data_IF_183377125919
#
_entry.id   IF_183377125919
#
_cell.length_a   1.000
_cell.length_b   1.000
_cell.length_c   1.000
_cell.angle_alpha   90.00
_cell.angle_beta   90.00
_cell.angle_gamma   90.00
#
_symmetry.space_group_name_H-M   'P 1'
#
loop_
_entity.id
_entity.type
_entity.pdbx_description
1 polymer ?
#
# COMPACT_ATOMS: atom_id res chain seq x y z
N UNK A 1 21.40 0.80 21.06
CA UNK A 1 20.77 2.02 20.28
C UNK A 1 19.45 1.58 20.22
N UNK A 2 18.72 2.61 20.30
CA UNK A 2 16.79 2.30 20.36
C UNK A 2 16.69 2.09 18.28
N UNK A 3 15.51 1.09 18.14
CA UNK A 3 15.77 1.30 16.58
C UNK A 3 14.86 2.62 16.18
N UNK A 4 15.43 3.08 14.64
CA UNK A 4 14.75 3.73 14.12
C UNK A 4 13.26 4.34 13.62
N UNK A 5 12.15 4.95 14.32
CA UNK A 5 10.81 4.61 14.01
C UNK A 5 10.48 4.95 12.34
N UNK A 6 9.68 4.08 11.71
CA UNK A 6 8.97 4.09 10.27
C UNK A 6 7.53 4.39 10.77
N UNK A 7 7.18 4.91 9.26
CA UNK A 7 5.58 5.03 9.49
C UNK A 7 5.46 4.48 7.85
N UNK A 8 4.22 3.93 8.27
CA UNK A 8 3.62 3.63 6.47
C UNK A 8 1.70 3.39 6.81
N UNK A 9 1.29 4.18 5.63
CA UNK A 9 0.04 3.64 5.65
C UNK A 9 -0.59 2.96 4.51
N UNK A 10 -2.06 2.55 4.43
CA UNK A 10 -2.66 1.82 3.52
C UNK A 10 -4.35 2.25 3.26
N UNK A 11 -4.29 2.74 2.51
CA UNK A 11 -6.11 3.30 2.31
C UNK A 11 -6.82 1.95 1.79
N UNK A 12 -7.97 1.85 3.07
CA UNK A 12 -8.55 0.22 2.90
C UNK A 12 -9.95 0.44 1.29
N UNK A 13 -9.00 0.12 0.41
CA UNK A 13 -9.63 0.38 -0.74
C UNK A 13 -10.72 -1.37 -1.64
N UNK A 14 -10.13 -2.20 -0.40
CA UNK A 14 -10.91 -3.38 -0.39
C UNK A 14 -9.64 -4.64 -0.49
N UNK A 15 -10.19 -5.90 -1.13
CA UNK A 15 -8.85 -6.85 -1.09
C UNK A 15 -7.57 -6.16 -1.76
N UNK A 16 -6.75 -6.67 -1.28
CA UNK A 16 -5.12 -6.47 -1.52
C UNK A 16 -4.85 -7.40 -2.73
N UNK A 17 -3.99 -6.77 -3.95
CA UNK A 17 -3.71 -7.85 -4.97
C UNK A 17 -2.02 -7.70 -5.03
N UNK A 18 -1.36 -8.63 -6.11
CA UNK A 18 0.04 -8.50 -6.40
C UNK A 18 0.57 -7.78 -6.48
N UNK A 19 0.21 -6.49 -7.19
CA UNK A 19 0.77 -4.81 -7.14
C UNK A 19 1.26 -4.68 -5.40
N UNK A 20 -0.01 -4.76 -4.65
CA UNK A 20 0.49 -4.32 -3.43
C UNK A 20 1.43 -5.27 -2.41
N UNK A 21 1.19 -6.64 -2.95
CA UNK A 21 2.43 -7.51 -1.89
C UNK A 21 3.42 -6.85 -2.73
N UNK A 22 3.84 -7.02 -3.99
CA UNK A 22 5.01 -6.74 -4.41
C UNK A 22 5.83 -5.21 -4.20
N UNK A 23 5.02 -4.43 -4.43
CA UNK A 23 5.38 -2.80 -4.26
C UNK A 23 5.29 -2.58 -2.44
N UNK A 24 4.32 -2.24 -1.47
CA UNK A 24 4.33 -1.87 -0.04
C UNK A 24 4.97 -2.90 1.06
N UNK A 25 4.44 -4.14 0.72
CA UNK A 25 4.09 -5.36 2.01
C UNK A 25 5.28 -6.44 1.79
N UNK A 26 5.91 -6.25 0.30
CA UNK A 26 7.54 -6.77 0.54
C UNK A 26 8.57 -6.24 1.32
N UNK A 27 8.29 -4.59 1.18
CA UNK A 27 9.27 -4.22 2.03
C UNK A 27 8.96 -3.81 3.32
N UNK A 28 7.76 -3.97 3.75
CA UNK A 28 7.01 -3.80 5.62
C UNK A 28 7.63 -5.17 6.05
N UNK A 29 7.35 -6.26 5.44
CA UNK A 29 7.72 -7.24 5.52
C UNK A 29 9.34 -7.71 6.43
N UNK A 30 10.01 -6.72 5.28
CA UNK A 30 11.61 -6.91 5.83
C UNK A 30 11.75 -5.70 6.36
N UNK A 31 11.13 -4.61 6.77
CA UNK A 31 11.20 -3.63 7.69
C UNK A 31 10.93 -3.67 9.30
N UNK A 32 10.13 -4.74 9.36
CA UNK A 32 9.86 -4.59 10.27
C UNK A 32 10.76 -5.62 11.60
N UNK A 33 11.18 -6.46 10.85
CA UNK A 33 13.13 -6.66 11.38
C UNK A 33 13.97 -6.07 11.82
N UNK A 34 13.80 -4.63 11.53
CA UNK A 34 15.35 -3.52 11.28
C UNK A 34 14.73 -2.55 11.91
N UNK A 35 13.44 -2.09 11.93
CA UNK A 35 12.59 -0.64 12.88
C UNK A 35 11.58 -0.78 13.44
N UNK A 36 11.11 0.28 14.19
CA UNK A 36 9.71 0.22 14.95
C UNK A 36 8.87 0.56 13.79
N UNK A 37 8.49 0.10 13.58
CA UNK A 37 7.14 0.27 12.30
C UNK A 37 6.05 0.38 13.25
N UNK A 38 5.36 1.44 12.54
CA UNK A 38 3.97 1.40 12.81
C UNK A 38 3.35 1.28 11.37
N UNK A 39 2.74 0.73 11.19
CA UNK A 39 1.69 0.17 9.68
C UNK A 39 0.18 0.72 10.45
N UNK A 40 -1.01 1.68 9.72
CA UNK A 40 -1.63 1.59 9.67
C UNK A 40 -2.93 1.73 8.26
N UNK A 41 -4.01 1.36 9.02
CA UNK A 41 -5.42 1.42 7.67
C UNK A 41 -5.41 2.28 7.78
N UNK A 42 -5.51 3.76 6.65
CA UNK A 42 -5.79 4.98 6.80
C UNK A 42 -7.16 5.09 6.00
N UNK A 43 -8.09 5.21 6.66
CA UNK A 43 -9.54 5.12 6.60
C UNK A 43 -10.13 6.61 6.27
N UNK A 44 -9.65 7.33 7.41
CA UNK A 44 -10.09 8.70 7.02
C UNK A 44 -9.40 9.21 5.59
N UNK A 45 -8.49 9.17 5.18
CA UNK A 45 -8.02 8.96 4.08
C UNK A 45 -8.87 8.31 2.62
N UNK A 46 -9.38 7.45 3.50
CA UNK A 46 -9.84 6.80 2.52
C UNK A 46 -11.49 8.14 1.84
N UNK A 47 -11.90 8.53 3.27
CA UNK A 47 -13.31 9.24 2.96
C UNK A 47 -13.00 10.19 2.47
N UNK A 48 -11.51 10.57 1.95
CA UNK A 48 -11.17 12.10 1.57
C UNK A 48 -12.22 12.10 -0.20
N UNK A 49 -11.68 11.05 -0.39
CA UNK A 49 -13.08 10.49 -2.28
C UNK A 49 -14.01 9.55 -2.05
N UNK A 50 -13.82 8.93 -1.37
CA UNK A 50 -15.20 7.48 -1.02
C UNK A 50 -16.00 8.49 -0.52
N UNK A 51 -16.08 9.60 0.13
CA UNK A 51 -17.21 10.30 1.20
C UNK A 51 -19.01 10.00 1.02
N UNK A 52 -19.08 10.10 -0.13
CA UNK A 52 -20.23 9.67 -0.57
C UNK A 52 -20.78 7.60 -0.77
N UNK A 53 -19.57 6.91 -0.54
CA UNK A 53 -19.63 5.34 -0.84
C UNK A 53 -18.84 5.10 0.50
N UNK A 54 -19.45 5.33 1.66
CA UNK A 54 -18.54 4.79 2.76
C UNK A 54 -18.87 3.30 3.49
N UNK A 55 -20.03 2.55 2.40
CA UNK A 55 -20.65 1.14 2.93
C UNK A 55 -19.89 0.58 3.39
N UNK A 56 -18.92 -0.08 2.16
CA UNK A 56 -17.76 -0.95 1.72
C UNK A 56 -16.39 -0.84 2.81
N UNK A 57 -16.33 0.28 3.70
CA UNK A 57 -15.03 0.80 4.15
C UNK A 57 -14.76 0.10 5.36
N UNK A 58 -15.72 -0.41 6.13
CA UNK A 58 -15.38 -1.14 7.28
C UNK A 58 -15.31 -2.90 7.03
N UNK A 59 -15.76 -3.15 5.63
CA UNK A 59 -15.35 -4.34 5.38
C UNK A 59 -13.91 -4.24 4.97
N UNK A 60 -13.94 -3.59 3.90
CA UNK A 60 -12.38 -3.37 3.24
C UNK A 60 -11.39 -2.70 4.87
N UNK A 61 -11.38 -2.35 5.90
CA UNK A 61 -10.65 -2.36 6.42
C UNK A 61 -10.08 -3.54 7.06
N UNK A 62 -10.99 -4.90 7.24
CA UNK A 62 -10.71 -6.25 8.17
C UNK A 62 -10.35 -6.66 7.05
N UNK A 63 -10.50 -6.80 5.59
CA UNK A 63 -10.14 -7.28 4.39
C UNK A 63 -8.45 -7.00 4.37
N UNK A 64 -7.85 -5.30 4.57
CA UNK A 64 -6.76 -5.05 4.52
C UNK A 64 -6.05 -5.59 5.81
N UNK A 65 -7.02 -6.19 6.57
CA UNK A 65 -6.20 -6.39 7.68
C UNK A 65 -5.76 -7.85 7.84
N UNK A 66 -6.68 -8.75 6.79
CA UNK A 66 -6.47 -10.05 7.47
C UNK A 66 -5.24 -10.36 6.10
N UNK A 67 -5.33 -9.42 5.09
CA UNK A 67 -4.39 -9.74 4.23
C UNK A 67 -2.51 -9.19 4.80
N UNK A 68 -2.71 -8.37 5.64
CA UNK A 68 -1.17 -7.47 6.34
C UNK A 68 -0.98 -9.27 7.41
N UNK A 69 -1.99 -9.57 7.95
CA UNK A 69 -1.69 -10.74 8.55
C UNK A 69 -0.95 -11.93 7.70
N UNK A 70 -1.84 -12.26 7.07
CA UNK A 70 -1.76 -13.11 5.89
C UNK A 70 -0.38 -13.39 4.89
N UNK A 71 0.37 -11.98 4.80
CA UNK A 71 1.37 -11.76 4.01
C UNK A 71 2.60 -12.07 5.38
N UNK A 72 2.60 -11.96 6.78
CA UNK A 72 3.52 -11.90 7.31
C UNK A 72 3.77 -11.02 7.88
N UNK A 73 2.92 -9.94 7.94
CA UNK A 73 3.41 -8.71 9.05
C UNK A 73 2.92 -8.73 10.56
N UNK A 74 3.74 -8.86 11.73
CA UNK A 74 3.39 -9.59 12.94
C UNK A 74 3.19 -8.47 13.97
N UNK A 75 2.34 -8.94 14.74
CA UNK A 75 1.90 -8.04 15.73
C UNK A 75 2.98 -7.50 16.93
N UNK A 76 3.74 -8.71 16.80
CA UNK A 76 4.87 -8.77 17.72
C UNK A 76 6.35 -7.87 17.41
N UNK A 77 6.44 -8.14 16.37
CA UNK A 77 7.27 -6.83 15.67
C UNK A 77 6.71 -5.40 15.29
N UNK A 78 5.90 -5.11 14.89
CA UNK A 78 5.27 -4.34 14.53
C UNK A 78 4.25 -3.92 14.74
N UNK A 79 3.63 -2.46 14.84
CA UNK A 79 2.31 -1.73 15.22
C UNK A 79 1.71 -1.59 14.47
N UNK A 80 -0.21 -2.06 14.02
CA UNK A 80 -0.98 -2.62 12.88
C UNK A 80 -1.53 -2.09 14.27
N UNK A 81 -2.13 -1.07 13.25
CA UNK A 81 -3.55 -0.23 13.72
C UNK A 81 -4.14 0.45 12.85
N UNK A 82 -5.71 0.97 13.29
CA UNK A 82 -6.35 1.92 12.12
C UNK A 82 -6.63 3.07 12.83
N UNK A 83 -6.23 4.23 11.37
CA UNK A 83 -6.30 5.44 11.60
C UNK A 83 -7.22 6.68 12.86
N UNK A 84 -8.32 6.10 12.42
CA UNK A 84 -10.13 6.61 12.83
C UNK A 84 -9.66 5.97 14.47
N UNK A 85 -9.10 5.15 14.91
CA UNK A 85 -9.26 4.79 16.55
C UNK A 85 -8.43 5.39 17.15
N UNK A 86 -7.32 6.30 16.76
CA UNK A 86 -6.36 6.95 17.39
C UNK A 86 -6.93 8.66 16.74
N UNK A 87 -7.74 9.37 17.75
CA UNK A 87 -8.41 10.51 17.50
C UNK A 87 -7.07 11.65 17.23
N UNK A 88 -6.66 11.24 18.42
CA UNK A 88 -5.32 12.37 17.99
C UNK A 88 -4.33 12.58 16.89
N UNK A 89 -4.48 12.34 15.69
CA UNK A 89 -4.90 12.44 14.34
C UNK A 89 -5.57 13.57 14.18
N UNK A 90 -6.77 13.38 14.13
CA UNK A 90 -7.76 14.60 13.80
C UNK A 90 -7.66 16.14 14.52
N UNK A 91 -6.87 15.81 15.94
CA UNK A 91 -6.46 17.17 16.37
C UNK A 91 -5.19 17.72 15.80
N UNK A 92 -4.16 16.92 16.10
CA UNK A 92 -2.85 17.48 15.00
C UNK A 92 -3.29 17.83 13.41
N UNK A 93 -4.05 17.34 12.91
CA UNK A 93 -4.33 17.78 11.72
C UNK A 93 -5.11 19.56 11.89
N UNK A 94 -5.75 19.64 12.63
CA UNK A 94 -6.48 20.64 12.81
C UNK A 94 -5.35 22.04 13.31
N UNK A 95 -4.62 21.57 14.06
CA UNK A 95 -3.51 22.41 14.37
C UNK A 95 -2.46 22.60 12.85
N UNK A 96 -1.77 21.91 13.32
CA UNK A 96 -0.85 22.31 11.80
C UNK A 96 -2.00 22.71 10.85
N UNK A 97 -3.30 22.24 10.14
CA UNK A 97 -4.31 23.20 9.18
C UNK A 97 -3.50 24.83 9.42
N UNK A 98 -3.90 25.40 10.78
CA UNK A 98 -3.65 26.94 11.13
C UNK A 98 -2.69 27.71 10.45
N UNK A 99 -1.48 26.78 10.43
CA UNK A 99 0.06 27.08 9.82
C UNK A 99 0.38 26.78 8.57
N UNK A 100 -0.66 26.00 7.97
CA UNK A 100 0.26 25.50 6.58
C UNK A 100 -0.77 26.27 5.74
N UNK A 101 -0.04 27.07 4.77
CA UNK A 101 -0.29 28.11 3.64
C UNK A 101 -1.12 27.41 2.77
N UNK A 102 -2.00 27.85 2.60
CA UNK A 102 -2.50 27.38 1.35
C UNK A 102 -2.02 26.62 -0.21
N UNK A 103 -1.04 27.62 -0.50
CA UNK A 103 -0.43 28.21 -1.58
C UNK A 103 0.52 26.95 -1.80
N UNK A 104 0.67 26.36 -0.73
CA UNK A 104 1.54 24.62 -0.99
C UNK A 104 1.00 23.59 -1.39
N UNK A 105 -0.59 23.22 -0.19
CA UNK A 105 -1.05 22.39 -1.13
C UNK A 105 -1.57 22.40 -2.41
N UNK A 106 -2.22 23.85 -2.39
CA UNK A 106 -2.73 24.04 -4.32
C UNK A 106 -1.31 23.65 -5.40
N UNK A 107 -0.60 23.92 -4.99
CA UNK A 107 1.04 23.51 -5.80
C UNK A 107 1.31 22.37 -5.72
N UNK A 108 0.85 21.26 -4.87
CA UNK A 108 1.22 20.14 -4.41
C UNK A 108 0.89 19.09 -6.16
N UNK A 109 1.60 18.74 -6.81
CA UNK A 109 1.65 17.78 -7.85
C UNK A 109 0.87 17.22 -8.00
N UNK A 110 0.93 16.23 -6.32
CA UNK A 110 -0.40 14.73 -6.62
C UNK A 110 -1.79 15.69 -6.64
N UNK A 111 -1.96 16.41 -5.96
CA UNK A 111 -3.11 16.91 -5.73
C UNK A 111 -3.78 17.54 -7.01
N UNK A 112 -2.83 17.55 -8.11
CA UNK A 112 -3.51 18.51 -9.41
C UNK A 112 -3.79 17.03 -10.32
N UNK A 113 -2.80 16.55 -10.33
CA UNK A 113 -2.62 14.67 -10.75
C UNK A 113 -4.25 14.30 -10.36
N UNK A 114 -4.59 14.08 -8.99
CA UNK A 114 -5.54 13.10 -8.36
C UNK A 114 -7.08 13.88 -9.03
N UNK A 115 -7.10 15.24 -9.13
CA UNK A 115 -7.95 16.11 -9.73
C UNK A 115 -8.50 15.83 -11.22
N UNK A 116 -7.36 15.78 -11.82
CA UNK A 116 -7.16 15.39 -12.95
C UNK A 116 -8.43 14.39 -13.60
N UNK A 117 -7.37 13.24 -12.88
CA UNK A 117 -7.80 11.38 -12.72
C UNK A 117 -8.98 11.48 -12.68
N UNK A 118 -9.69 11.89 -11.16
CA UNK A 118 -10.82 11.42 -10.77
C UNK A 118 -11.58 12.38 -11.44
N UNK A 119 -12.13 12.54 -12.61
CA UNK A 119 -13.36 13.22 -12.96
C UNK A 119 -14.27 13.18 -12.72
N UNK A 120 -14.76 12.07 -12.29
CA UNK A 120 -15.70 11.56 -11.64
C UNK A 120 -16.48 11.65 -10.25
N UNK A 121 -15.74 12.31 -9.60
CA UNK A 121 -16.09 12.70 -8.19
C UNK A 121 -15.69 14.45 -8.19
N UNK A 122 -16.62 14.90 -7.36
CA UNK A 122 -16.53 16.16 -6.53
C UNK A 122 -15.11 16.32 -5.53
N UNK A 123 -14.02 16.52 -5.99
CA UNK A 123 -12.64 16.67 -4.97
C UNK A 123 -12.77 18.02 -4.69
N UNK A 124 -13.94 19.12 -5.37
CA UNK A 124 -13.50 20.59 -4.77
C UNK A 124 -13.76 20.84 -3.10
N UNK A 125 -14.04 19.56 -2.84
CA UNK A 125 -13.55 19.95 -0.56
C UNK A 125 -12.43 19.87 0.04
N UNK A 126 -12.84 20.72 1.21
CA UNK A 126 -11.87 21.00 2.00
C UNK A 126 -10.78 19.45 2.48
N UNK A 127 -11.69 18.55 2.52
CA UNK A 127 -11.45 17.53 2.98
C UNK A 127 -10.35 17.25 2.12
N UNK A 128 -10.61 17.01 1.03
CA UNK A 128 -9.42 16.77 -0.21
C UNK A 128 -8.43 17.99 -0.38
N UNK A 129 -8.16 18.83 -0.26
CA UNK A 129 -7.28 19.80 -0.34
C UNK A 129 -6.18 19.35 1.01
N UNK A 130 -7.14 19.40 1.80
CA UNK A 130 -6.19 19.45 3.40
C UNK A 130 -5.80 18.09 3.85
N UNK A 131 -6.03 16.98 2.56
CA UNK A 131 -4.94 15.14 3.20
C UNK A 131 -3.94 15.44 2.66
N UNK A 132 -3.18 16.43 2.72
CA UNK A 132 -1.69 16.11 2.75
C UNK A 132 -0.91 16.71 3.99
N UNK A 133 -1.97 17.47 4.42
CA UNK A 133 -2.09 17.55 6.06
C UNK A 133 -2.09 16.87 6.56
N UNK A 134 -3.48 15.64 6.84
CA UNK A 134 -3.66 14.86 7.35
C UNK A 134 -2.45 13.88 7.33
N UNK A 135 -1.84 14.05 6.35
CA UNK A 135 -0.79 12.76 6.23
C UNK A 135 0.33 13.45 6.87
N UNK A 136 0.42 14.61 6.83
CA UNK A 136 1.50 15.32 7.60
C UNK A 136 1.04 15.16 8.91
N UNK A 137 0.26 15.21 9.72
CA UNK A 137 -0.08 14.51 10.62
C UNK A 137 0.05 12.98 11.33
N UNK A 138 -0.39 12.05 10.66
CA UNK A 138 0.12 11.14 10.78
C UNK A 138 1.72 10.35 10.90
N UNK A 139 2.45 10.86 10.03
CA UNK A 139 3.96 11.32 9.97
C UNK A 139 4.55 11.93 11.07
N UNK A 140 3.69 12.58 11.31
CA UNK A 140 4.66 13.18 12.80
C UNK A 140 4.23 13.42 14.34
N UNK A 141 3.03 12.57 14.24
CA UNK A 141 2.37 12.22 15.29
C UNK A 141 3.37 11.18 15.33
N UNK A 142 3.68 10.22 15.20
CA UNK A 142 4.42 8.98 15.86
C UNK A 142 5.95 9.22 15.71
N UNK A 143 6.45 10.84 15.73
CA UNK A 143 7.75 10.99 15.59
C UNK A 143 8.84 9.93 14.72
N UNK A 144 7.83 10.12 13.48
CA UNK A 144 8.81 8.80 12.41
C UNK A 144 10.39 8.88 11.98
N UNK A 145 11.15 8.57 12.16
CA UNK A 145 12.64 9.27 11.57
C UNK A 145 12.69 9.00 9.96
N UNK A 146 11.64 8.31 9.70
CA UNK A 146 11.39 7.86 7.82
C UNK A 146 10.49 7.48 7.08
N UNK A 147 9.74 7.65 6.51
CA UNK A 147 8.29 7.52 5.57
C UNK A 147 8.77 6.62 4.63
N UNK A 148 8.75 5.07 4.72
CA UNK A 148 8.97 3.92 3.10
C UNK A 148 7.76 4.95 2.03
N UNK A 149 8.33 5.23 1.16
CA UNK A 149 6.88 5.22 0.02
C UNK A 149 7.84 5.14 -1.49
N UNK A 150 6.64 4.96 -2.41
CA UNK A 150 7.19 5.28 -3.87
C UNK A 150 7.56 6.65 -4.73
N UNK A 151 8.31 6.91 -5.29
CA UNK A 151 8.80 8.08 -5.94
C UNK A 151 7.63 8.85 -6.05
N UNK A 152 6.49 9.16 -6.30
CA UNK A 152 4.97 9.25 -6.52
C UNK A 152 4.69 10.08 -5.35
N UNK A 153 4.67 9.84 -4.04
CA UNK A 153 5.11 10.13 -2.73
C UNK A 153 5.86 11.00 -2.58
N UNK A 154 6.99 10.81 -3.06
CA UNK A 154 7.94 11.68 -2.40
C UNK A 154 7.37 13.28 -1.52
N UNK A 155 6.98 14.09 -2.66
CA UNK A 155 6.22 14.77 -2.80
C UNK A 155 5.53 15.62 -1.82
N UNK A 156 4.58 14.48 -1.12
CA UNK A 156 4.02 14.29 0.38
C UNK A 156 5.03 14.58 1.23
N UNK A 157 5.74 13.54 1.55
CA UNK A 157 6.71 13.34 2.20
C UNK A 157 7.60 15.02 2.75
N UNK A 158 7.95 15.70 1.58
CA UNK A 158 8.50 17.17 1.92
C UNK A 158 7.56 17.79 2.24
N UNK A 159 6.86 18.32 1.73
CA UNK A 159 5.46 18.54 2.52
C UNK A 159 5.25 18.94 3.79
N UNK A 160 4.93 17.14 4.16
CA UNK A 160 5.19 16.95 5.71
C UNK A 160 6.28 17.67 6.46
N UNK A 161 8.18 17.27 5.86
CA UNK A 161 9.17 17.91 5.90
C UNK A 161 8.96 19.67 6.81
N UNK A 162 8.18 20.31 5.69
CA UNK A 162 8.03 21.80 5.68
C UNK A 162 7.37 21.76 6.96
N UNK A 163 5.72 21.27 6.76
CA UNK A 163 4.76 21.49 8.28
C UNK A 163 5.64 21.32 9.01
N UNK A 164 6.30 20.28 9.40
CA UNK A 164 7.53 19.97 10.72
C UNK A 164 8.25 21.09 11.04
N UNK A 165 8.82 21.46 10.05
CA UNK A 165 9.96 22.70 10.36
C UNK A 165 9.24 24.11 10.52
N UNK A 166 7.94 24.04 9.64
CA UNK A 166 7.38 25.59 10.20
C UNK A 166 6.68 25.35 11.83
N UNK A 167 6.13 24.73 12.27
CA UNK A 167 5.58 23.93 13.20
C UNK A 167 6.65 24.31 14.55
N UNK A 168 8.11 23.56 14.33
CA UNK A 168 8.98 24.17 15.11
C UNK A 168 9.49 25.42 15.10
N UNK A 169 9.51 25.98 14.03
CA UNK A 169 9.88 27.30 14.24
C UNK A 169 9.35 28.07 14.87
N UNK A 170 7.70 27.81 15.36
CA UNK A 170 6.86 29.23 15.86
C UNK A 170 7.05 28.45 17.22
N UNK A 171 6.75 27.22 17.40
CA UNK A 171 6.52 26.85 19.12
C UNK A 171 7.51 25.87 19.58
N UNK A 172 8.62 25.73 18.78
CA UNK A 172 10.06 25.19 19.66
C UNK A 172 10.23 23.85 18.55
N UNK A 173 11.32 22.82 18.98
CA UNK A 173 11.60 21.58 18.49
C UNK A 173 10.96 20.59 19.08
N UNK A 174 9.69 20.04 18.29
CA UNK A 174 8.68 19.24 18.79
C UNK A 174 8.93 17.55 17.79
N UNK A 175 8.89 17.94 16.71
CA UNK A 175 9.45 17.15 16.03
C UNK A 175 10.12 16.87 15.19
N UNK A 176 10.73 15.49 14.99
CA UNK A 176 12.06 15.29 14.13
C UNK A 176 11.73 15.55 12.70
N UNK A 177 12.54 15.76 11.80
CA UNK A 177 11.97 15.84 10.46
C UNK A 177 12.32 14.52 10.25
N UNK A 178 11.51 13.77 9.33
CA UNK A 178 11.01 12.59 9.00
C UNK A 178 12.14 12.57 7.12
N UNK A 179 12.72 11.52 7.27
CA UNK A 179 13.46 11.02 5.83
C UNK A 179 12.61 10.26 4.91
N UNK A 180 12.53 10.72 3.34
CA UNK A 180 11.80 9.92 2.44
C UNK A 180 13.05 8.17 2.37
N UNK A 181 12.49 7.31 2.57
CA UNK A 181 12.75 5.95 2.19
C UNK A 181 12.13 5.63 1.04
N UNK A 182 12.85 5.44 -0.15
CA UNK A 182 12.26 5.63 -1.04
C UNK A 182 12.64 3.83 -1.20
N UNK A 183 11.82 3.49 -1.83
CA UNK A 183 10.94 1.98 -1.83
C UNK A 183 10.91 1.43 -3.60
N UNK A 184 12.01 0.60 -3.76
CA UNK A 184 11.76 -0.03 -5.14
C UNK A 184 10.37 -0.77 -5.00
N UNK A 185 9.34 -0.08 -5.79
CA UNK A 185 8.40 -0.76 -6.48
C UNK A 185 8.39 -1.76 -7.77
N UNK A 186 8.25 -2.65 -7.50
CA UNK A 186 8.23 -3.96 -8.63
C UNK A 186 7.00 -3.22 -9.31
N UNK A 187 6.98 -2.69 -10.26
CA UNK A 187 5.85 -2.28 -11.27
C UNK A 187 4.93 -3.57 -11.50
N UNK A 188 4.24 -4.35 -10.90
CA UNK A 188 3.26 -5.31 -11.42
C UNK A 188 2.50 -4.99 -12.49
N UNK A 189 2.45 -5.50 -13.48
CA UNK A 189 1.27 -5.42 -14.61
C UNK A 189 0.16 -6.17 -13.72
N UNK A 190 -1.15 -5.47 -14.79
CA UNK A 190 -2.47 -6.19 -14.44
C UNK A 190 -2.29 -7.56 -15.46
N UNK A 191 -3.83 -7.97 -15.65
CA UNK A 191 -4.19 -9.13 -17.00
C UNK A 191 -3.61 -8.15 -18.11
N UNK A 192 -4.53 -6.79 -18.57
CA UNK A 192 -3.99 -5.93 -19.53
C UNK A 192 -3.40 -5.70 -19.69
N UNK A 193 -1.98 -5.40 -19.20
CA UNK A 193 -0.81 -5.24 -19.17
C UNK A 193 -0.37 -3.24 -18.79
N UNK A 194 -1.78 -3.30 -18.39
CA UNK A 194 -1.70 -1.68 -17.55
C UNK A 194 -1.03 -2.00 -15.88
N UNK A 195 -0.57 -0.81 -15.52
CA UNK A 195 -0.29 -1.46 -13.91
C UNK A 195 -1.87 -1.98 -13.49
N UNK A 196 -0.89 -2.72 -12.38
CA UNK A 196 -2.15 -3.63 -11.82
C UNK A 196 -3.02 -2.57 -11.04
N UNK A 197 -4.50 -2.54 -11.63
CA UNK A 197 -5.44 -1.20 -9.97
C UNK A 197 -6.74 -2.30 -10.33
N UNK A 198 -7.41 -2.33 -9.37
CA UNK A 198 -8.99 -2.68 -8.98
C UNK A 198 -9.57 -2.05 -9.77
N UNK A 199 -9.62 -0.41 -10.20
CA UNK A 199 -10.27 -0.02 -10.83
C UNK A 199 -10.37 -0.16 -12.46
N UNK A 200 -9.40 -1.01 -12.93
CA UNK A 200 -9.15 -1.25 -14.21
C UNK A 200 -9.49 -2.82 -14.41
N UNK A 201 -9.86 -3.62 -13.00
CA UNK A 201 -10.78 -5.16 -13.32
C UNK A 201 -9.18 -5.66 -13.60
N UNK A 202 -8.18 -5.80 -13.58
CA UNK A 202 -6.94 -6.26 -14.14
C UNK A 202 -6.04 -6.85 -13.09
N UNK A 203 -6.60 -7.01 -12.07
CA UNK A 203 -6.06 -7.36 -10.65
C UNK A 203 -5.85 -8.91 -10.21
N UNK A 204 -5.41 -10.08 -9.93
CA UNK A 204 -5.34 -10.79 -9.26
C UNK A 204 -4.94 -10.26 -7.59
N UNK A 205 -5.91 -11.07 -7.14
CA UNK A 205 -5.83 -10.66 -5.75
C UNK A 205 -5.15 -11.98 -4.55
N UNK A 206 -4.88 -11.41 -3.50
CA UNK A 206 -4.19 -12.40 -2.93
C UNK A 206 -5.14 -13.49 -2.18
N UNK A 207 -6.26 -13.28 -2.08
CA UNK A 207 -7.30 -14.54 -1.71
C UNK A 207 -8.21 -14.96 -2.82
N UNK A 208 -7.48 -14.61 -4.03
CA UNK A 208 -8.46 -15.87 -5.25
C UNK A 208 -7.98 -17.07 -4.93
N UNK A 209 -9.14 -17.65 -5.15
CA UNK A 209 -8.99 -18.99 -5.28
C UNK A 209 -8.11 -19.68 -6.25
N UNK A 210 -7.64 -20.91 -6.26
CA UNK A 210 -6.93 -21.39 -7.73
C UNK A 210 -6.87 -21.32 -8.84
N UNK A 211 -8.85 -22.06 -8.83
CA UNK A 211 -9.60 -20.97 -10.01
C UNK A 211 -9.80 -20.41 -10.91
N UNK A 212 -10.02 -19.39 -9.83
CA UNK A 212 -9.84 -18.05 -10.24
C UNK A 212 -8.64 -17.65 -10.73
N UNK A 213 -7.51 -17.80 -10.11
CA UNK A 213 -5.93 -17.46 -10.65
C UNK A 213 -5.81 -18.11 -11.45
N UNK A 214 -6.40 -19.43 -12.21
CA UNK A 214 -6.10 -20.37 -13.39
C UNK A 214 -6.69 -19.24 -14.72
N UNK A 215 -8.05 -18.84 -14.23
CA UNK A 215 -8.75 -18.31 -14.99
C UNK A 215 -8.34 -16.69 -15.44
N UNK A 216 -7.81 -16.27 -14.33
CA UNK A 216 -7.08 -14.81 -14.70
C UNK A 216 -6.51 -14.34 -15.65
N UNK A 217 -5.05 -16.05 -15.19
CA UNK A 217 -3.84 -15.93 -16.14
C UNK A 217 -4.61 -16.92 -17.29
N UNK A 218 -5.10 -17.45 -17.75
CA UNK A 218 -6.21 -17.75 -18.59
C UNK A 218 -6.09 -16.73 -20.14
N UNK A 219 -7.03 -15.71 -19.13
CA UNK A 219 -7.50 -14.49 -19.54
C UNK A 219 -6.25 -13.34 -19.86
N UNK A 220 -5.25 -13.45 -19.59
CA UNK A 220 -3.73 -12.31 -20.14
C UNK A 220 -3.85 -12.22 -21.42
N UNK A 221 -3.58 -10.88 -21.89
CA UNK A 221 -3.48 -10.64 -22.95
C UNK A 221 -1.97 -11.03 -23.42
N UNK A 222 -1.50 -12.31 -24.82
CA UNK A 222 -0.61 -12.22 -25.35
C UNK A 222 -0.79 -11.04 -26.55
N UNK A 223 0.38 -11.10 -26.67
CA UNK A 223 0.50 -10.10 -27.91
C UNK A 223 -0.10 -10.77 -29.48
N UNK A 224 -0.92 -9.67 -30.40
CA UNK A 224 -1.34 -10.28 -32.11
C UNK A 224 -0.36 -10.83 -32.52
N UNK A 225 0.81 -10.48 -32.52
CA UNK A 225 2.28 -10.80 -33.27
C UNK A 225 2.38 -12.75 -33.17
N UNK A 226 1.71 -13.37 -32.40
CA UNK A 226 1.93 -15.03 -32.11
C UNK A 226 0.52 -15.54 -32.81
N UNK A 227 0.13 -15.00 -33.79
CA UNK A 227 -1.66 -15.92 -34.21
C UNK A 227 -1.40 -17.56 -33.83
N UNK A 228 -0.60 -17.93 -34.01
CA UNK A 228 -0.52 -19.48 -34.29
C UNK A 228 1.02 -20.26 -33.63
N UNK A 229 0.61 -21.26 -33.15
CA UNK A 229 1.47 -22.05 -32.19
C UNK A 229 2.60 -22.28 -32.44
N UNK A 230 3.31 -22.33 -33.95
CA UNK A 230 4.41 -22.57 -34.65
C UNK A 230 5.01 -21.31 -34.96
N UNK A 231 4.68 -20.01 -34.39
CA UNK A 231 5.22 -18.46 -34.66
C UNK A 231 6.01 -18.33 -33.40
N UNK A 232 7.59 -18.22 -33.59
CA UNK A 232 8.03 -17.00 -32.52
C UNK A 232 7.19 -16.30 -31.85
N UNK A 233 7.46 -16.38 -30.05
CA UNK A 233 7.42 -15.66 -29.10
C UNK A 233 8.25 -14.68 -29.08
N UNK A 234 7.74 -13.36 -28.26
CA UNK A 234 8.35 -12.35 -27.36
C UNK A 234 8.32 -12.48 -26.17
N UNK A 235 8.82 -13.04 -25.59
CA UNK A 235 9.20 -12.84 -23.92
C UNK A 235 9.39 -11.63 -23.21
N UNK A 236 10.27 -10.91 -23.81
CA UNK A 236 10.32 -9.35 -23.30
C UNK A 236 9.30 -8.41 -23.12
N UNK A 237 8.32 -8.81 -23.90
CA UNK A 237 6.80 -8.12 -24.02
C UNK A 237 6.09 -9.00 -23.44
N UNK A 238 5.86 -10.13 -22.89
CA UNK A 238 5.34 -10.82 -22.73
C UNK A 238 4.57 -10.82 -21.26
N UNK A 239 3.57 -10.21 -20.91
CA UNK A 239 3.06 -10.15 -19.64
C UNK A 239 3.17 -11.07 -18.71
N UNK A 240 2.98 -12.29 -19.52
CA UNK A 240 3.03 -13.82 -19.12
C UNK A 240 4.51 -14.10 -18.46
N UNK A 241 5.14 -13.85 -19.34
CA UNK A 241 6.69 -13.86 -18.96
C UNK A 241 7.05 -13.21 -17.65
N UNK A 242 6.97 -11.93 -17.78
CA UNK A 242 7.49 -11.00 -16.44
C UNK A 242 7.12 -12.15 -15.67
N UNK A 243 5.49 -12.60 -14.86
CA UNK A 243 5.24 -13.30 -14.47
C UNK A 243 6.11 -14.73 -14.09
N UNK A 244 6.26 -15.16 -14.60
CA UNK A 244 7.12 -16.40 -14.69
C UNK A 244 8.65 -15.78 -14.23
N UNK A 245 8.87 -14.81 -13.89
CA UNK A 245 10.08 -14.39 -13.47
C UNK A 245 9.80 -13.84 -12.51
N UNK A 246 8.78 -13.79 -11.74
CA UNK A 246 8.73 -13.67 -10.12
C UNK A 246 8.26 -14.67 -9.54
N UNK A 247 7.67 -15.41 -10.01
CA UNK A 247 7.11 -17.08 -9.42
C UNK A 247 7.61 -18.36 -9.57
N UNK A 248 8.37 -18.02 -10.97
CA UNK A 248 9.10 -19.41 -11.43
C UNK A 248 10.52 -19.47 -11.01
N UNK A 249 11.25 -20.82 -10.69
CA UNK A 249 12.42 -20.86 -10.62
C UNK A 249 13.20 -20.14 -11.93
N UNK A 250 14.35 -20.54 -11.22
CA UNK A 250 15.42 -19.37 -12.57
C UNK A 250 15.89 -20.44 -13.73
N UNK A 251 15.71 -21.57 -13.48
CA UNK A 251 15.94 -23.12 -14.68
C UNK A 251 14.39 -23.14 -15.62
N UNK A 252 13.16 -22.95 -14.74
CA UNK A 252 12.02 -22.86 -15.76
C UNK A 252 11.98 -21.52 -16.46
N UNK A 253 11.81 -20.74 -15.96
CA UNK A 253 12.28 -18.92 -16.49
C UNK A 253 13.25 -18.89 -17.64
N UNK A 254 14.16 -19.15 -17.65
CA UNK A 254 14.96 -19.60 -19.09
C UNK A 254 14.88 -20.60 -19.76
N UNK A 255 13.90 -21.25 -19.33
CA UNK A 255 13.97 -22.78 -20.19
C UNK A 255 12.37 -22.51 -21.06
N UNK A 256 11.52 -21.14 -20.60
CA UNK A 256 10.40 -20.91 -20.99
C UNK A 256 10.66 -19.54 -22.25
N UNK A 257 11.75 -19.06 -22.20
CA UNK A 257 12.18 -18.03 -22.65
C UNK A 257 12.90 -18.42 -23.72
N UNK A 258 13.58 -19.25 -23.72
CA UNK A 258 13.89 -20.30 -24.65
C UNK A 258 13.31 -20.68 -26.12
N UNK A 259 11.94 -21.40 -25.21
CA UNK A 259 11.37 -22.48 -26.22
C UNK A 259 10.05 -21.53 -26.37
N UNK A 260 9.95 -20.59 -25.83
CA UNK A 260 9.27 -19.44 -26.53
C UNK A 260 9.45 -18.73 -27.79
N UNK A 261 10.67 -18.44 -27.83
CA UNK A 261 11.16 -17.57 -28.93
C UNK A 261 11.58 -19.00 -30.05
N UNK A 262 12.07 -20.22 -30.00
CA UNK A 262 12.02 -21.15 -30.71
C UNK A 262 10.56 -22.32 -30.86
N UNK A 263 9.57 -21.49 -30.52
CA UNK A 263 8.19 -21.76 -30.99
C UNK A 263 7.86 -22.87 -30.17
N UNK A 264 8.76 -23.12 -29.61
CA UNK A 264 8.30 -24.69 -28.74
C UNK A 264 7.40 -25.27 -27.93
N UNK A 265 7.11 -24.06 -26.71
CA UNK A 265 6.39 -23.92 -26.01
C UNK A 265 5.14 -22.88 -26.59
N UNK A 266 3.63 -23.96 -26.52
CA UNK A 266 2.11 -22.83 -26.82
C UNK A 266 1.89 -21.77 -25.67
N UNK A 267 1.33 -20.76 -25.83
CA UNK A 267 1.02 -19.53 -24.85
C UNK A 267 0.03 -20.64 -23.87
N UNK A 268 -0.73 -21.37 -24.13
CA UNK A 268 -1.73 -21.57 -23.21
C UNK A 268 -0.93 -22.69 -22.55
N UNK A 269 -0.37 -23.66 -22.66
CA UNK A 269 0.61 -24.58 -22.14
C UNK A 269 1.25 -23.67 -20.88
N UNK A 270 2.22 -22.53 -21.22
CA UNK A 270 2.79 -21.39 -20.33
C UNK A 270 1.79 -21.00 -19.72
N UNK A 271 1.09 -20.74 -19.69
CA UNK A 271 -0.14 -19.68 -18.87
C UNK A 271 -0.65 -20.99 -17.75
N UNK A 272 -0.50 -22.14 -17.96
CA UNK A 272 -1.33 -23.27 -17.04
C UNK A 272 0.09 -23.18 -16.15
N UNK A 273 1.47 -23.59 -17.17
CA UNK A 273 2.92 -23.40 -15.64
C UNK A 273 3.13 -22.36 -14.86
N UNK A 274 2.75 -21.12 -15.81
CA UNK A 274 2.88 -19.53 -14.78
C UNK A 274 1.69 -19.79 -13.86
N UNK A 275 0.61 -20.28 -13.95
CA UNK A 275 -0.66 -20.61 -12.73
C UNK A 275 -0.53 -21.34 -11.67
N UNK A 276 -0.55 -22.76 -11.99
CA UNK A 276 0.51 -23.38 -10.97
C UNK A 276 1.42 -22.79 -9.98
N UNK A 277 2.30 -21.92 -10.81
CA UNK A 277 3.39 -21.70 -9.88
C UNK A 277 2.71 -20.17 -9.52
N UNK A 278 1.99 -19.53 -9.56
CA UNK A 278 1.38 -18.57 -8.77
C UNK A 278 0.74 -19.11 -7.63
N UNK A 279 -0.02 -19.66 -7.92
CA UNK A 279 -0.71 -20.93 -7.12
C UNK A 279 -0.31 -21.41 -5.72
N UNK A 280 0.84 -22.23 -5.95
CA UNK A 280 1.96 -22.39 -5.14
C UNK A 280 2.47 -21.23 -4.70
N UNK A 281 2.72 -20.35 -5.57
CA UNK A 281 3.04 -19.19 -4.44
C UNK A 281 2.29 -18.62 -3.32
N UNK A 282 0.92 -18.31 -3.58
CA UNK A 282 0.14 -17.72 -3.13
C UNK A 282 -0.54 -18.85 -1.96
N UNK A 283 -0.13 -19.70 -2.12
CA UNK A 283 -0.81 -21.04 -0.72
C UNK A 283 -0.56 -20.71 0.75
N UNK A 284 0.59 -20.62 1.02
CA UNK A 284 0.68 -20.35 1.82
C UNK A 284 -0.05 -18.86 2.40
N UNK A 285 -0.17 -18.07 2.19
CA UNK A 285 -0.49 -16.45 1.77
C UNK A 285 -2.14 -16.77 2.43
N UNK A 286 -2.95 -17.80 1.60
CA UNK A 286 -4.33 -18.08 1.34
C UNK A 286 -4.81 -18.86 2.57
N UNK A 287 -3.76 -19.68 3.06
CA UNK A 287 -3.56 -20.61 4.10
C UNK A 287 -4.04 -19.86 5.89
N UNK A 288 -2.85 -18.63 5.79
CA UNK A 288 -2.47 -18.19 6.95
C UNK A 288 -4.03 -17.07 6.62
N UNK A 289 -4.23 -16.43 5.75
CA UNK A 289 -6.02 -15.20 5.63
C UNK A 289 -6.93 -16.51 6.52
N UNK A 290 -7.18 -17.94 5.86
CA UNK A 290 -8.24 -18.66 6.24
C UNK A 290 -7.91 -19.03 7.72
N UNK A 291 -6.83 -19.02 7.72
CA UNK A 291 -6.81 -19.43 9.78
C UNK A 291 -7.17 -17.50 10.39
N UNK A 292 -6.91 -16.80 10.11
CA UNK A 292 -7.54 -15.74 10.50
C UNK A 292 -8.83 -15.71 10.69
N UNK A 293 -9.41 -15.93 9.19
CA UNK A 293 -10.91 -15.56 8.67
C UNK A 293 -11.66 -16.35 9.98
N UNK A 294 -11.20 -17.60 10.41
CA UNK A 294 -12.30 -18.57 11.21
C UNK A 294 -11.84 -18.02 12.25
N UNK A 295 -11.23 -16.99 12.63
CA UNK A 295 -10.67 -16.38 14.03
C UNK A 295 -11.30 -14.90 13.84
N UNK A 296 -12.16 -14.37 13.89
CA UNK A 296 -12.69 -12.94 14.14
C UNK A 296 -12.02 -12.77 15.59
N UNK A 297 -12.41 -13.17 16.56
CA UNK A 297 -11.97 -12.49 17.69
C UNK A 297 -10.16 -12.45 18.15
N UNK A 298 -9.74 -13.03 17.57
CA UNK A 298 -8.12 -12.64 17.58
C UNK A 298 -7.48 -12.14 16.65
N UNK A 299 -8.41 -11.56 15.85
CA UNK A 299 -8.34 -10.40 14.71
C UNK A 299 -8.42 -9.04 15.57
N UNK A 300 -9.48 -9.13 15.75
CA UNK A 300 -10.00 -7.66 16.65
C UNK A 300 -9.35 -7.63 17.97
N UNK A 301 -9.05 -8.29 18.74
CA UNK A 301 -7.97 -8.45 19.40
C UNK A 301 -6.65 -7.93 18.97
N UNK A 302 -5.79 -8.46 17.89
CA UNK A 302 -4.53 -7.40 17.18
C UNK A 302 -4.97 -6.26 16.90
N UNK A 303 -6.31 -5.78 16.22
CA UNK A 303 -6.62 -4.61 15.79
C UNK A 303 -6.61 -3.40 17.01
N UNK A 304 -7.51 -4.42 18.12
CA UNK A 304 -7.15 -3.50 19.47
C UNK A 304 -5.75 -3.30 20.27
N UNK A 305 -5.16 -4.41 20.49
CA UNK A 305 -3.74 -3.91 20.85
C UNK A 305 -2.97 -3.34 19.85
N UNK A 306 -2.83 -3.24 19.32
CA UNK A 306 -2.50 -2.22 17.89
C UNK A 306 -2.64 -0.59 17.93
N UNK A 307 -4.26 -0.28 18.10
CA UNK A 307 -4.66 0.67 18.49
C UNK A 307 -4.76 1.46 19.60
N UNK A 308 -4.38 0.82 20.85
CA UNK A 308 -3.81 0.71 22.11
C UNK A 308 -2.50 1.36 22.43
N UNK A 309 -1.80 0.51 21.69
CA UNK A 309 -0.15 1.31 21.27
C UNK A 309 0.24 2.41 20.36
N UNK A 310 -0.48 2.64 19.65
CA UNK A 310 -0.50 3.57 18.25
C UNK A 310 -1.03 4.74 19.20
N UNK A 311 -2.25 4.58 20.18
CA UNK A 311 -2.94 5.74 20.63
C UNK A 311 -1.77 6.34 22.23
N UNK A 312 -1.21 5.12 22.28
CA UNK A 312 -0.13 5.65 23.84
C UNK A 312 0.49 6.87 23.49
N UNK A 313 1.59 6.24 22.15
CA UNK A 313 2.11 7.05 21.52
C UNK A 313 1.65 8.44 21.20
N UNK A 314 0.97 8.43 20.17
CA UNK A 314 0.06 9.63 20.01
C UNK A 314 -0.62 10.79 20.94
N UNK A 315 -0.72 10.23 22.31
CA UNK A 315 -1.44 11.04 23.45
C UNK A 315 0.07 11.51 23.97
N UNK A 316 0.94 11.28 24.29
CA UNK A 316 2.25 11.32 24.36
C UNK A 316 2.68 12.64 24.20
N UNK A 317 2.70 12.59 22.20
CA UNK A 317 3.03 13.51 21.47
C UNK A 317 2.28 14.68 21.35
N UNK A 318 0.63 14.46 21.73
CA UNK A 318 -0.20 15.58 21.70
C UNK A 318 0.20 16.40 23.33
N UNK A 319 0.40 15.82 23.98
CA UNK A 319 1.41 16.44 25.28
C UNK A 319 1.88 17.50 25.07
N UNK A 320 2.88 17.10 24.88
CA UNK A 320 4.13 17.78 23.84
C UNK A 320 3.99 19.24 23.21
N UNK A 321 2.62 18.61 22.00
CA UNK A 321 2.41 19.76 21.40
C UNK A 321 1.18 20.75 22.02
N UNK A 322 0.57 20.15 22.85
CA UNK A 322 -0.37 21.24 23.56
C UNK A 322 0.62 22.02 24.53
N UNK A 323 1.53 21.66 25.05
CA UNK A 323 2.63 22.18 26.26
C UNK A 323 2.98 23.30 25.28
N UNK A 324 3.46 22.98 23.92
CA UNK A 324 4.70 23.75 22.81
C UNK A 324 3.56 25.04 22.61
N UNK A 325 2.14 24.89 21.61
CA UNK A 325 1.55 26.00 21.83
C UNK A 325 0.45 26.91 22.72
N UNK A 326 0.48 26.08 23.94
CA UNK A 326 0.38 26.91 25.52
C UNK A 326 -1.15 26.57 25.44
N UNK A 327 -1.67 25.92 25.45
CA UNK A 327 -3.33 25.11 25.35
C UNK A 327 -3.35 24.01 25.87
#
# INVERSE_FOLDING_TARGET
MAKKRILSGMRPTGPLHLGNLHGALANWKEMQDKYECFFFIADWHALTTDYDATEPIRGHILDVFLDWLSVGLSPEKCTLFVQSYVKEHAELFLLLSMITPLPWLERNPTYKEQIAELKNRDLSNFGFLGYPVLQAADIIMYKANGVPVGIDQAPHVELTREIARRFNHFYGDVFPIPETILTESSKILGMDRRKMSKSYNNAIFLSDSPEVIQNKVGQMIYRPQRARRADPGNPDICNVFSFHQLYSDRETAEGIDAECREAKIGCVECKKMMAANLVKALDPIREKRSFYETRPDTVRAIIEDGNQKARAVARQTMEEVRAAVKI
#
